data_IF_507301350110
#
_entry.id   IF_507301350110
#
_cell.length_a   1.000
_cell.length_b   1.000
_cell.length_c   1.000
_cell.angle_alpha   90.00
_cell.angle_beta   90.00
_cell.angle_gamma   90.00
#
_symmetry.space_group_name_H-M   'P 1'
#
loop_
_entity.id
_entity.type
_entity.pdbx_description
1 polymer ?
#
# COMPACT_ATOMS: atom_id res chain seq x y z
N UNK A 1 23.15 12.23 -10.61
CA UNK A 1 22.24 12.51 -9.46
C UNK A 1 22.04 13.44 -8.91
N UNK A 2 23.59 14.33 -7.95
CA UNK A 2 23.57 14.29 -6.62
C UNK A 2 22.94 16.36 -7.03
N UNK A 3 23.40 16.67 -8.74
CA UNK A 3 23.33 17.90 -9.01
C UNK A 3 22.21 18.66 -9.48
N UNK A 4 21.20 17.55 -9.54
CA UNK A 4 19.79 17.90 -10.37
C UNK A 4 18.94 17.94 -8.74
N UNK A 5 19.08 17.18 -8.11
CA UNK A 5 18.06 17.69 -6.78
C UNK A 5 18.35 19.04 -6.23
N UNK A 6 19.62 19.65 -6.26
CA UNK A 6 20.28 20.68 -5.67
C UNK A 6 19.55 21.86 -6.66
N UNK A 7 19.61 21.47 -7.91
CA UNK A 7 18.98 22.17 -8.96
C UNK A 7 17.22 22.85 -8.97
N UNK A 8 16.40 21.74 -8.52
CA UNK A 8 15.03 21.77 -8.90
C UNK A 8 14.57 20.83 -7.81
N UNK A 9 14.30 21.33 -6.33
CA UNK A 9 13.63 20.29 -5.50
C UNK A 9 11.97 20.57 -5.35
N UNK A 10 11.77 20.92 -6.76
CA UNK A 10 9.98 20.65 -6.96
C UNK A 10 9.76 20.20 -7.89
N UNK A 11 10.90 19.60 -9.06
CA UNK A 11 10.87 19.72 -10.67
C UNK A 11 10.21 18.16 -10.53
N UNK A 12 9.85 17.98 -11.38
CA UNK A 12 8.84 16.45 -11.69
C UNK A 12 10.15 15.42 -11.91
N UNK A 13 10.45 14.37 -11.26
CA UNK A 13 11.38 13.93 -11.93
C UNK A 13 11.30 12.57 -12.71
N UNK A 14 11.42 12.09 -13.85
CA UNK A 14 11.07 10.83 -14.71
C UNK A 14 12.32 10.39 -14.71
N UNK A 15 11.92 8.74 -14.29
CA UNK A 15 13.24 7.68 -14.48
C UNK A 15 12.91 6.41 -15.51
N UNK A 16 13.74 6.18 -16.28
CA UNK A 16 13.61 4.97 -16.88
C UNK A 16 13.35 3.11 -16.52
N UNK A 17 13.69 3.36 -15.27
CA UNK A 17 13.49 2.62 -14.48
C UNK A 17 12.63 2.17 -12.99
N UNK A 18 12.20 0.99 -12.54
CA UNK A 18 11.32 0.97 -11.48
C UNK A 18 12.51 0.90 -10.31
N UNK A 19 13.76 0.08 -10.55
CA UNK A 19 14.56 0.20 -9.39
C UNK A 19 14.95 1.74 -9.11
N UNK A 20 15.04 2.40 -9.75
CA UNK A 20 15.61 4.10 -9.67
C UNK A 20 14.42 4.96 -8.94
N UNK A 21 13.07 4.58 -9.56
CA UNK A 21 11.47 5.17 -8.81
C UNK A 21 11.87 4.20 -7.51
N UNK A 22 12.18 3.14 -6.78
CA UNK A 22 12.17 2.22 -5.63
C UNK A 22 13.27 3.48 -5.12
N UNK A 23 14.31 3.26 -5.24
CA UNK A 23 15.37 4.15 -4.35
C UNK A 23 14.66 5.59 -4.26
N UNK A 24 14.48 6.82 -5.59
CA UNK A 24 13.97 7.67 -5.04
C UNK A 24 12.82 8.04 -3.89
N UNK A 25 11.57 7.26 -4.45
CA UNK A 25 11.01 7.08 -3.25
C UNK A 25 11.25 6.49 -1.78
N UNK A 26 11.88 5.39 -1.71
CA UNK A 26 12.44 5.04 -0.03
C UNK A 26 13.59 6.21 0.20
N UNK A 27 14.50 6.84 -0.75
CA UNK A 27 15.01 7.90 -0.49
C UNK A 27 14.44 9.25 0.43
N UNK A 28 13.02 9.55 -0.40
CA UNK A 28 12.16 10.43 0.06
C UNK A 28 11.05 9.93 1.70
N UNK A 29 11.18 8.85 1.71
CA UNK A 29 10.83 8.50 2.82
C UNK A 29 11.37 8.09 4.15
N UNK A 30 12.82 7.96 4.02
CA UNK A 30 13.95 8.34 4.52
C UNK A 30 14.36 9.54 5.32
N UNK A 31 13.81 10.56 4.59
CA UNK A 31 14.11 12.16 5.06
C UNK A 31 12.61 12.00 6.23
N UNK A 32 12.11 11.27 6.62
CA UNK A 32 10.88 11.68 7.47
C UNK A 32 11.26 10.82 8.59
N UNK A 33 11.05 11.52 9.74
CA UNK A 33 11.46 11.16 10.94
C UNK A 33 10.44 9.90 11.55
N UNK A 34 9.19 10.57 11.82
CA UNK A 34 7.95 9.92 12.14
C UNK A 34 7.26 9.02 10.86
N UNK A 35 7.73 7.63 10.73
CA UNK A 35 7.16 6.70 10.15
C UNK A 35 6.61 5.34 10.26
N UNK A 36 5.21 4.95 9.75
CA UNK A 36 4.79 3.78 10.06
C UNK A 36 4.94 2.71 9.42
N UNK A 37 5.67 1.18 9.88
CA UNK A 37 5.91 0.60 8.97
C UNK A 37 5.04 -0.46 9.15
N UNK A 38 4.08 -0.64 8.20
CA UNK A 38 2.79 -2.21 7.68
C UNK A 38 3.18 -3.48 7.45
N UNK A 39 3.67 -3.87 8.03
CA UNK A 39 4.13 -5.54 7.92
C UNK A 39 2.65 -6.06 7.38
N UNK A 40 3.12 -6.75 6.11
CA UNK A 40 1.83 -8.01 5.82
C UNK A 40 1.60 -9.15 6.93
N UNK A 41 -0.01 -9.08 6.92
CA UNK A 41 -0.22 -10.62 7.32
C UNK A 41 -0.49 -12.32 6.83
N UNK A 42 0.32 -12.90 7.37
CA UNK A 42 0.77 -13.59 6.14
C UNK A 42 0.07 -14.99 6.70
N UNK A 43 -0.68 -16.09 6.03
CA UNK A 43 -1.27 -16.97 6.99
C UNK A 43 -1.22 -18.14 5.48
N UNK A 44 -0.51 -19.40 5.98
CA UNK A 44 -0.09 -20.42 4.89
C UNK A 44 -1.61 -21.72 4.91
N UNK A 45 -1.83 -22.03 4.11
CA UNK A 45 -2.78 -23.15 4.43
C UNK A 45 -1.92 -24.55 3.32
N UNK A 46 -2.50 -25.91 3.92
CA UNK A 46 -1.63 -26.95 3.57
C UNK A 46 0.10 -26.86 3.88
N UNK A 47 0.61 -26.39 4.83
CA UNK A 47 2.24 -26.84 5.25
C UNK A 47 1.42 -27.90 6.41
N UNK A 48 2.17 -28.70 6.48
CA UNK A 48 2.03 -30.27 6.81
C UNK A 48 3.69 -30.41 8.04
N UNK A 49 4.61 -29.68 8.44
CA UNK A 49 5.33 -29.22 8.98
C UNK A 49 6.06 -27.72 9.23
N UNK A 50 6.85 -27.65 10.47
CA UNK A 50 7.40 -25.81 10.34
C UNK A 50 8.25 -25.26 9.69
N UNK A 51 9.58 -26.75 9.10
CA UNK A 51 10.14 -26.23 8.20
C UNK A 51 9.34 -26.00 7.04
N UNK A 52 8.80 -26.33 6.43
CA UNK A 52 7.98 -26.58 5.24
C UNK A 52 7.36 -24.73 5.56
N UNK A 53 6.63 -24.38 6.52
CA UNK A 53 6.13 -23.08 6.83
C UNK A 53 7.29 -22.26 6.56
N UNK A 54 8.17 -22.44 7.62
CA UNK A 54 9.61 -21.38 7.12
C UNK A 54 9.65 -21.69 5.98
N UNK A 55 10.12 -22.06 4.83
CA UNK A 55 10.71 -22.27 4.12
C UNK A 55 10.26 -21.11 2.84
N UNK A 56 8.47 -21.56 2.70
CA UNK A 56 7.32 -20.43 2.18
C UNK A 56 7.32 -19.30 2.44
N UNK A 57 7.76 -18.88 4.29
CA UNK A 57 7.60 -17.57 4.33
C UNK A 57 8.69 -16.45 3.87
N UNK A 58 9.83 -17.58 3.56
CA UNK A 58 11.03 -17.14 3.13
C UNK A 58 11.18 -17.00 1.68
N UNK A 59 10.50 -17.98 0.96
CA UNK A 59 10.01 -17.32 -0.83
C UNK A 59 9.03 -16.60 -0.60
N UNK A 60 7.86 -16.40 0.25
CA UNK A 60 6.57 -15.30 -0.01
C UNK A 60 7.32 -14.07 0.15
N UNK A 61 8.24 -13.75 1.40
CA UNK A 61 9.03 -12.26 1.27
C UNK A 61 9.69 -12.00 0.39
N UNK A 62 10.27 -12.74 -0.45
CA UNK A 62 11.53 -12.79 -1.56
C UNK A 62 10.45 -12.15 -2.83
N UNK A 63 9.69 -13.08 -2.87
CA UNK A 63 8.80 -12.71 -4.41
C UNK A 63 8.63 -11.34 -4.39
N UNK A 64 8.76 -10.93 -6.01
CA UNK A 64 8.93 -9.57 -6.50
C UNK A 64 7.49 -9.21 -6.48
N UNK A 65 7.17 -7.71 -6.32
CA UNK A 65 5.91 -7.27 -6.19
C UNK A 65 4.87 -7.78 -7.57
N UNK A 66 5.17 -8.04 -8.13
CA UNK A 66 4.28 -8.74 -9.32
C UNK A 66 3.65 -10.39 -9.16
N UNK A 67 5.07 -11.38 -9.04
CA UNK A 67 4.74 -11.81 -8.27
C UNK A 67 3.66 -12.21 -7.10
N UNK A 68 3.40 -10.96 -6.09
CA UNK A 68 2.80 -10.55 -5.19
C UNK A 68 1.50 -9.87 -5.69
N UNK A 69 1.00 -10.21 -6.25
CA UNK A 69 -0.45 -8.99 -6.83
C UNK A 69 -0.06 -7.41 -6.79
N UNK A 70 1.17 -7.18 -6.95
CA UNK A 70 1.27 -5.66 -6.53
C UNK A 70 1.55 -5.15 -5.16
N UNK A 71 1.44 -6.64 -3.99
CA UNK A 71 1.12 -6.07 -2.47
C UNK A 71 2.43 -6.66 -1.79
N UNK A 72 3.20 -5.25 -1.51
CA UNK A 72 4.63 -5.56 -0.94
C UNK A 72 4.58 -5.86 0.69
N UNK A 73 5.18 -6.87 1.06
CA UNK A 73 5.15 -7.61 2.43
C UNK A 73 5.27 -6.26 3.17
N UNK A 74 6.41 -5.38 3.26
CA UNK A 74 6.55 -4.13 4.42
C UNK A 74 5.66 -3.09 3.80
N UNK A 75 5.74 -2.05 4.02
CA UNK A 75 5.09 -0.31 3.71
C UNK A 75 5.77 0.18 4.72
N UNK A 76 6.41 1.21 3.92
CA UNK A 76 6.90 2.16 5.61
C UNK A 76 5.45 3.23 5.29
N UNK A 77 4.41 3.63 5.70
CA UNK A 77 3.66 5.08 5.87
C UNK A 77 4.18 6.16 6.40
N UNK A 78 3.98 7.39 5.76
CA UNK A 78 4.42 8.42 6.16
C UNK A 78 2.98 9.64 5.87
N UNK A 79 3.12 10.22 7.12
CA UNK A 79 1.39 11.41 6.93
C UNK A 79 2.36 12.53 6.11
N UNK A 80 0.83 13.00 5.66
CA UNK A 80 0.85 14.63 4.31
C UNK A 80 1.96 13.98 2.93
N UNK A 81 2.30 12.47 2.89
CA UNK A 81 2.67 12.21 1.10
C UNK A 81 1.54 11.52 0.80
N UNK A 82 2.22 11.37 -1.01
CA UNK A 82 1.66 11.18 -1.93
C UNK A 82 1.82 9.78 -2.54
N UNK A 83 0.67 9.07 -2.22
CA UNK A 83 0.06 7.74 -2.67
C UNK A 83 -0.46 7.21 -3.85
N UNK A 84 0.33 6.49 -4.25
CA UNK A 84 -0.46 5.86 -5.86
C UNK A 84 -0.91 4.72 -5.77
N UNK A 85 -2.55 4.19 -5.97
CA UNK A 85 -2.98 2.86 -5.35
C UNK A 85 -3.01 1.96 -6.85
N UNK A 86 -2.20 1.11 -6.48
CA UNK A 86 -1.45 0.35 -7.50
C UNK A 86 -2.60 -0.79 -8.29
N UNK A 87 -3.79 -1.14 -7.38
CA UNK A 87 -3.94 -2.51 -7.50
C UNK A 87 -5.87 -1.86 -7.64
N UNK A 88 -6.49 -2.89 -8.23
CA UNK A 88 -8.16 -2.16 -8.40
C UNK A 88 -8.80 -2.48 -6.69
N UNK A 89 -9.20 -1.64 -6.24
CA UNK A 89 -10.13 -1.65 -5.03
C UNK A 89 -11.80 -1.90 -5.45
N UNK A 90 -11.94 -0.77 -5.93
CA UNK A 90 -13.40 -1.00 -6.18
C UNK A 90 -13.92 0.27 -7.56
N UNK A 91 -13.63 -0.37 -8.64
CA UNK A 91 -13.15 0.42 -10.21
C UNK A 91 -14.55 1.38 -9.97
N UNK A 92 -15.62 0.92 -9.88
CA UNK A 92 -16.69 1.99 -9.91
C UNK A 92 -16.92 2.74 -8.86
N UNK A 93 -16.55 3.38 -7.64
CA UNK A 93 -16.47 3.57 -7.16
C UNK A 93 -15.19 4.65 -6.96
N UNK A 94 -14.46 4.58 -8.21
CA UNK A 94 -12.77 5.40 -8.71
C UNK A 94 -11.65 4.87 -7.86
N UNK A 95 -11.61 3.79 -6.88
CA UNK A 95 -10.65 3.17 -6.82
C UNK A 95 -9.77 2.37 -7.12
N UNK A 96 -9.16 2.99 -8.82
CA UNK A 96 -8.60 2.05 -9.45
C UNK A 96 -6.91 2.56 -9.14
N UNK A 97 -6.23 1.44 -9.89
CA UNK A 97 -4.77 1.05 -10.42
C UNK A 97 -4.31 2.86 -10.89
N UNK A 98 -3.36 3.60 -10.30
CA UNK A 98 -3.40 4.61 -11.07
C UNK A 98 -3.60 5.97 -10.38
N UNK A 99 -5.16 5.86 -9.26
CA UNK A 99 -5.57 6.70 -8.72
C UNK A 99 -4.19 7.58 -7.27
N UNK A 100 -4.32 8.19 -7.38
CA UNK A 100 -3.04 9.11 -6.78
C UNK A 100 -3.75 9.43 -5.45
N UNK A 101 -3.57 9.86 -4.33
CA UNK A 101 -4.46 10.83 -2.95
C UNK A 101 -3.36 11.10 -2.20
N UNK A 102 -3.40 12.03 -1.35
CA UNK A 102 -2.13 12.26 -0.01
C UNK A 102 -2.61 11.66 1.16
N UNK A 103 -1.94 11.61 1.93
CA UNK A 103 -2.17 10.46 2.71
C UNK A 103 -2.51 11.70 4.19
N UNK A 104 -3.44 11.71 4.45
CA UNK A 104 -3.75 12.83 5.88
C UNK A 104 -4.13 11.76 7.22
N UNK A 105 -4.47 10.70 7.15
CA UNK A 105 -4.58 9.88 8.35
C UNK A 105 -4.05 8.31 8.51
N UNK A 106 -4.19 7.86 9.85
CA UNK A 106 -3.52 6.67 9.70
C UNK A 106 -4.50 6.29 10.90
N UNK A 107 -5.53 5.25 10.30
CA UNK A 107 -6.13 4.11 11.67
C UNK A 107 -5.40 2.90 12.15
N UNK A 108 -5.16 3.70 13.41
CA UNK A 108 -4.34 1.95 14.15
C UNK A 108 -5.38 1.05 14.54
N UNK A 109 -4.70 -0.11 14.73
CA UNK A 109 -5.56 -0.70 15.91
C UNK A 109 -5.24 -0.94 17.59
N UNK A 110 -5.52 -1.40 18.40
CA UNK A 110 -5.51 -1.25 19.65
C UNK A 110 -3.69 -1.97 19.92
N UNK A 111 -2.83 -2.47 19.35
CA UNK A 111 -1.77 -2.65 19.55
C UNK A 111 -0.93 -1.19 18.64
N UNK A 112 -1.36 -0.85 18.45
CA UNK A 112 -1.03 0.40 17.27
C UNK A 112 0.03 -0.36 16.15
N UNK A 113 -0.68 -0.90 15.43
CA UNK A 113 -0.22 -1.56 14.20
C UNK A 113 -1.67 -0.63 13.19
N UNK A 114 -0.78 -0.26 11.99
CA UNK A 114 -1.64 0.58 11.31
C UNK A 114 -2.65 -0.45 10.41
N UNK A 115 -4.38 -0.42 10.82
CA UNK A 115 -5.38 -0.99 10.33
C UNK A 115 -5.86 -0.41 9.06
N UNK A 116 -5.44 1.00 8.44
CA UNK A 116 -6.02 1.55 7.29
C UNK A 116 -5.62 2.52 7.24
N UNK A 117 -5.87 3.36 6.07
CA UNK A 117 -5.03 4.98 6.12
C UNK A 117 -5.92 5.38 5.32
N UNK A 118 -6.12 7.09 5.31
CA UNK A 118 -6.93 8.23 4.64
C UNK A 118 -6.20 8.79 3.57
N UNK A 119 -7.19 8.72 2.46
CA UNK A 119 -6.11 9.20 1.66
C UNK A 119 -6.99 10.65 1.10
N UNK A 120 -7.02 11.84 0.71
CA UNK A 120 -7.60 12.82 -0.19
C UNK A 120 -6.97 12.36 -1.37
N UNK A 121 -8.12 12.75 -2.31
CA UNK A 121 -7.88 12.69 -3.48
C UNK A 121 -8.01 14.14 -4.21
N UNK A 122 -7.09 15.32 -4.13
CA UNK A 122 -7.61 16.76 -4.45
C UNK A 122 -8.18 16.66 -6.45
N UNK A 123 -7.47 15.74 -7.08
CA UNK A 123 -7.83 15.50 -8.42
C UNK A 123 -9.51 15.30 -8.80
N UNK A 124 -9.72 14.50 -8.10
CA UNK A 124 -11.30 13.82 -7.74
C UNK A 124 -12.41 14.09 -6.67
N UNK A 125 -13.24 14.71 -6.37
CA UNK A 125 -14.03 14.12 -5.38
C UNK A 125 -15.28 13.40 -5.67
N UNK A 126 -14.80 12.52 -6.87
CA UNK A 126 -15.98 11.54 -6.82
C UNK A 126 -15.24 10.14 -6.40
N UNK A 127 -13.98 9.81 -6.58
CA UNK A 127 -13.47 8.91 -5.85
C UNK A 127 -13.68 8.40 -4.94
N UNK A 128 -14.07 7.55 -4.21
CA UNK A 128 -14.32 7.20 -3.06
C UNK A 128 -15.80 7.53 -2.27
N UNK A 129 -16.73 8.15 -2.83
CA UNK A 129 -17.86 8.39 -2.57
C UNK A 129 -18.84 6.95 -1.89
N UNK A 130 -19.15 5.83 -2.69
CA UNK A 130 -19.66 5.34 -1.69
C UNK A 130 -18.77 4.51 -0.52
N UNK A 131 -18.26 4.32 -0.41
CA UNK A 131 -17.23 4.08 0.50
C UNK A 131 -17.30 5.19 1.62
N UNK A 132 -16.76 6.30 1.14
CA UNK A 132 -17.18 7.73 2.20
C UNK A 132 -18.47 7.58 3.49
N UNK A 133 -19.88 7.26 2.47
CA UNK A 133 -21.12 7.02 3.21
C UNK A 133 -21.15 5.94 4.02
N UNK A 134 -20.22 5.02 3.90
CA UNK A 134 -20.35 3.65 4.77
C UNK A 134 -19.48 4.15 6.32
N UNK A 135 -18.64 5.04 5.96
CA UNK A 135 -17.72 5.32 7.36
C UNK A 135 -18.00 6.92 7.61
N UNK A 136 -18.93 7.35 7.37
CA UNK A 136 -19.51 8.97 7.50
C UNK A 136 -19.05 9.07 9.44
N UNK A 137 -19.62 7.87 9.92
CA UNK A 137 -19.48 7.83 11.58
C UNK A 137 -18.54 7.79 12.08
N UNK A 138 -17.69 6.81 11.25
CA UNK A 138 -16.08 6.79 12.00
C UNK A 138 -15.26 8.27 11.78
N UNK A 139 -15.39 8.67 10.72
CA UNK A 139 -14.58 10.03 10.05
C UNK A 139 -14.88 11.19 11.05
N UNK A 140 -16.13 11.40 11.36
CA UNK A 140 -16.66 12.20 12.02
C UNK A 140 -15.98 12.25 13.66
N UNK A 141 -16.31 10.72 14.08
CA UNK A 141 -15.74 10.60 15.36
C UNK A 141 -13.84 11.07 15.35
N UNK A 142 -13.05 10.85 15.12
CA UNK A 142 -11.76 11.08 14.73
C UNK A 142 -11.56 12.79 13.95
N UNK A 143 -12.37 13.84 13.62
CA UNK A 143 -11.65 14.94 13.50
C UNK A 143 -11.13 14.70 11.99
N UNK A 144 -11.73 13.86 11.17
CA UNK A 144 -10.58 13.93 9.65
C UNK A 144 -11.24 14.17 8.72
N UNK A 145 -11.12 15.81 7.84
CA UNK A 145 -11.20 15.80 6.43
C UNK A 145 -12.41 15.04 5.79
N UNK A 146 -13.40 15.41 5.34
CA UNK A 146 -14.87 14.99 5.02
C UNK A 146 -14.96 14.10 3.37
N UNK A 147 -13.76 15.28 2.79
CA UNK A 147 -13.09 14.28 1.68
C UNK A 147 -12.17 13.49 1.64
N UNK A 148 -11.86 12.84 3.14
CA UNK A 148 -10.79 11.91 2.53
C UNK A 148 -11.45 10.15 2.56
N UNK A 149 -10.97 9.36 2.16
CA UNK A 149 -11.18 7.86 1.72
C UNK A 149 -10.47 7.13 2.44
N UNK A 150 -11.24 5.83 3.63
CA UNK A 150 -10.58 4.84 4.09
C UNK A 150 -9.97 4.20 2.84
N UNK A 151 -8.85 4.10 3.45
CA UNK A 151 -8.24 2.53 2.15
C UNK A 151 -7.78 1.24 3.43
N UNK A 152 -8.34 0.19 3.18
CA UNK A 152 -8.16 -0.72 4.44
C UNK A 152 -7.01 -2.22 3.89
N UNK A 153 -6.24 -2.52 4.31
CA UNK A 153 -5.47 -3.50 4.24
C UNK A 153 -6.32 -4.69 3.10
N UNK A 154 -5.27 -5.09 2.25
CA UNK A 154 -5.90 -5.99 1.18
C UNK A 154 -5.45 -7.16 1.55
N UNK A 155 -5.72 -8.58 0.97
CA UNK A 155 -5.15 -9.51 0.61
C UNK A 155 -5.01 -10.56 -0.56
N UNK A 156 -4.58 -11.44 -0.74
CA UNK A 156 -4.72 -12.42 -2.02
C UNK A 156 -4.05 -13.75 -1.89
N UNK A 157 -4.64 -13.91 -2.54
CA UNK A 157 -3.83 -15.98 -2.40
C UNK A 157 -3.26 -15.99 -3.16
N UNK A 158 -1.50 -16.26 -2.59
CA UNK A 158 -0.63 -16.33 -3.79
C UNK A 158 -0.65 -17.97 -3.54
N UNK A 159 -0.76 -18.60 -4.41
CA UNK A 159 -0.10 -20.00 -4.88
C UNK A 159 1.43 -19.96 -4.81
N UNK A 160 1.59 -20.95 -3.73
CA UNK A 160 3.22 -21.05 -3.34
C UNK A 160 3.60 -22.37 -4.30
N UNK A 161 2.48 -22.25 -4.88
CA UNK A 161 3.22 -24.46 -5.01
C UNK A 161 3.43 -24.18 -7.00
N UNK A 162 4.26 -24.97 -7.59
CA UNK A 162 4.69 -24.81 -9.13
C UNK A 162 3.68 -25.93 -9.20
N UNK A 163 2.78 -26.55 -8.85
CA UNK A 163 1.93 -27.31 -9.45
C UNK A 163 0.61 -27.36 -10.12
N UNK A 164 0.80 -27.00 -11.31
CA UNK A 164 -0.23 -27.16 -11.73
C UNK A 164 -1.14 -28.65 -12.04
N UNK A 165 -1.57 -28.79 -10.69
CA UNK A 165 -2.26 -29.94 -10.77
C UNK A 165 -3.59 -30.06 -11.65
N UNK A 166 -3.73 -30.90 -12.58
CA UNK A 166 -4.56 -30.43 -13.42
C UNK A 166 -5.45 -32.35 -12.81
N UNK A 167 -6.30 -32.22 -12.17
CA UNK A 167 -6.91 -33.48 -11.90
C UNK A 167 -7.88 -33.61 -12.61
N UNK A 168 -8.21 -34.88 -13.69
CA UNK A 168 -9.22 -35.10 -13.98
C UNK A 168 -10.30 -35.66 -13.10
#
# INVERSE_FOLDING_TARGET
MQEVETKCPYGIQLFNTNEVVTRYNNKMLSLTQEKVTSIAKDKFIGCTSAEQTTYFLWKLHKMSLIDSEELPYEIAIVQDIYYRITTRIDVPDGLKSGAVGKLVYIDYNVDRDAKGVWLEFPDSQKIGQKIKKTVDGHGAAIQISKTAVPIGRRSSNIPLNNDKTINF
#
